data_IF_317669039443
#
_entry.id   IF_317669039443
#
_cell.length_a   1.000
_cell.length_b   1.000
_cell.length_c   1.000
_cell.angle_alpha   90.00
_cell.angle_beta   90.00
_cell.angle_gamma   90.00
#
_symmetry.space_group_name_H-M   'P 1'
#
loop_
_entity.id
_entity.type
_entity.pdbx_description
1 polymer ?
#
# COMPACT_ATOMS: atom_id res chain seq x y z
N UNK A 1 -15.22 6.91 6.26
CA UNK A 1 -14.00 7.40 6.58
C UNK A 1 -13.05 7.40 5.38
N UNK A 2 -12.02 8.66 5.31
CA UNK A 2 -11.40 8.47 3.97
C UNK A 2 -10.36 7.96 4.42
N UNK A 3 -9.43 7.50 3.20
CA UNK A 3 -8.31 6.63 2.67
C UNK A 3 -7.48 7.15 2.36
N UNK A 4 -5.97 7.49 2.67
CA UNK A 4 -4.76 7.42 2.23
C UNK A 4 -3.94 6.44 1.70
N UNK A 5 -3.88 5.99 0.45
CA UNK A 5 -3.33 5.24 0.14
C UNK A 5 -1.48 5.56 0.03
N UNK A 6 -0.58 5.18 0.29
CA UNK A 6 0.71 5.34 0.35
C UNK A 6 1.64 4.25 -0.45
N UNK A 7 2.38 4.37 -1.33
CA UNK A 7 3.39 3.84 -2.15
C UNK A 7 4.88 4.12 -2.16
N UNK A 8 5.40 3.69 -2.47
CA UNK A 8 7.20 3.98 -2.39
C UNK A 8 7.44 2.93 -3.40
N UNK A 9 8.03 3.78 -4.22
CA UNK A 9 8.72 2.86 -5.39
C UNK A 9 10.36 3.20 -6.05
N UNK A 10 11.17 2.29 -6.48
CA UNK A 10 12.45 2.22 -5.78
C UNK A 10 13.51 2.28 -7.47
N UNK A 11 13.23 0.51 -7.23
CA UNK A 11 13.66 -0.03 -8.55
C UNK A 11 12.99 -0.85 -10.09
N UNK A 12 11.76 -0.84 -9.27
CA UNK A 12 10.90 -2.06 -10.08
C UNK A 12 10.20 -1.45 -11.61
N UNK A 13 9.84 -2.49 -12.29
CA UNK A 13 9.54 -2.50 -13.91
C UNK A 13 8.39 -1.64 -13.71
N UNK A 14 8.90 -0.55 -14.80
CA UNK A 14 7.63 0.04 -15.39
C UNK A 14 6.49 -0.14 -15.29
N UNK A 15 6.18 -1.63 -16.10
CA UNK A 15 4.89 -2.49 -16.15
C UNK A 15 4.45 -2.63 -14.77
N UNK A 16 5.10 -3.07 -13.71
CA UNK A 16 4.72 -3.42 -12.36
C UNK A 16 4.44 -2.20 -11.56
N UNK A 17 4.92 -1.04 -11.71
CA UNK A 17 4.43 0.46 -11.25
C UNK A 17 3.45 0.67 -11.75
N UNK A 18 2.94 0.13 -13.54
CA UNK A 18 1.54 1.06 -13.54
C UNK A 18 0.39 -0.22 -13.45
N UNK A 19 0.69 -1.50 -13.54
CA UNK A 19 -0.21 -2.38 -12.74
C UNK A 19 -0.62 -2.18 -11.72
N UNK A 20 0.49 -1.35 -10.58
CA UNK A 20 0.31 -1.50 -8.89
C UNK A 20 -0.38 -0.31 -8.35
N UNK A 21 -0.40 0.78 -9.39
CA UNK A 21 -0.89 1.93 -9.55
C UNK A 21 -2.37 1.73 -9.93
N UNK A 22 -2.71 1.44 -11.05
CA UNK A 22 -3.77 0.57 -11.62
C UNK A 22 -4.96 0.31 -11.35
N UNK A 23 -4.52 -0.99 -9.89
CA UNK A 23 -5.31 -1.58 -9.54
C UNK A 23 -5.18 -0.85 -8.15
N UNK A 24 -5.00 0.32 -7.58
CA UNK A 24 -5.83 1.38 -6.85
C UNK A 24 -6.67 2.31 -7.15
N UNK A 25 -6.64 2.64 -8.91
CA UNK A 25 -7.47 3.17 -9.49
C UNK A 25 -8.74 2.74 -10.13
N UNK A 26 -8.42 1.38 -10.04
CA UNK A 26 -9.84 0.51 -10.49
C UNK A 26 -10.34 -0.08 -8.92
N UNK A 27 -10.10 0.45 -7.79
CA UNK A 27 -10.91 -0.21 -6.18
C UNK A 27 -12.35 -0.22 -6.55
N UNK A 28 -13.11 -0.58 -6.18
CA UNK A 28 -14.81 -0.21 -5.63
C UNK A 28 -14.94 0.49 -4.86
N UNK A 29 -14.34 0.78 -4.38
CA UNK A 29 -13.99 2.28 -2.74
C UNK A 29 -12.87 2.69 -3.38
N UNK A 30 -13.26 3.83 -4.29
CA UNK A 30 -11.75 4.59 -4.10
C UNK A 30 -11.42 5.45 -3.11
N UNK A 31 -9.65 5.43 -2.94
CA UNK A 31 -9.06 6.02 -2.51
C UNK A 31 -9.36 8.02 -2.50
N UNK A 32 -9.09 8.38 -1.12
CA UNK A 32 -9.33 9.87 -1.57
C UNK A 32 -8.25 11.03 -1.66
N UNK A 33 -6.73 10.32 -1.24
CA UNK A 33 -5.58 10.74 -1.47
C UNK A 33 -4.61 9.20 -2.49
N UNK A 34 -4.06 9.38 -3.04
CA UNK A 34 -2.33 8.50 -3.15
C UNK A 34 -1.41 8.78 -3.36
N UNK A 35 -0.69 8.89 -1.98
CA UNK A 35 0.60 9.30 -2.13
C UNK A 35 1.73 8.63 -2.65
N UNK A 36 2.83 8.40 -3.64
CA UNK A 36 3.71 7.95 -4.22
C UNK A 36 4.73 9.24 -4.26
N UNK A 37 5.96 8.22 -3.73
CA UNK A 37 7.21 8.42 -3.08
C UNK A 37 8.06 7.71 -4.13
N UNK A 38 8.85 8.39 -5.59
CA UNK A 38 9.47 8.12 -6.11
C UNK A 38 11.11 8.21 -5.23
N UNK A 39 11.74 6.96 -4.99
CA UNK A 39 12.58 6.80 -3.88
C UNK A 39 13.74 6.87 -4.79
N UNK A 40 14.52 6.63 -6.00
CA UNK A 40 15.08 6.33 -6.59
C UNK A 40 15.27 7.72 -8.14
N UNK A 41 15.44 9.13 -7.51
CA UNK A 41 15.51 9.92 -8.96
C UNK A 41 16.13 10.13 -10.14
N UNK A 42 16.96 8.74 -9.83
CA UNK A 42 17.77 8.64 -11.01
C UNK A 42 17.02 7.71 -12.33
N UNK A 43 16.03 7.47 -11.53
CA UNK A 43 14.70 6.21 -12.72
C UNK A 43 13.95 7.20 -13.49
N UNK A 44 14.35 7.57 -14.90
CA UNK A 44 13.58 8.71 -15.54
C UNK A 44 12.68 8.29 -16.31
N UNK A 45 12.47 6.98 -16.61
CA UNK A 45 11.59 6.32 -16.61
C UNK A 45 9.90 5.98 -15.94
N UNK A 46 10.54 5.38 -14.89
CA UNK A 46 9.58 5.72 -13.45
C UNK A 46 9.25 7.05 -13.40
N UNK A 47 9.93 8.51 -13.16
CA UNK A 47 9.45 9.38 -13.19
C UNK A 47 8.46 9.85 -13.67
N UNK A 48 8.65 9.77 -15.72
CA UNK A 48 8.08 10.25 -16.54
C UNK A 48 7.02 9.66 -16.31
N UNK A 49 6.90 8.10 -15.94
CA UNK A 49 5.23 7.35 -15.65
C UNK A 49 4.33 7.96 -14.97
N UNK A 50 4.89 8.00 -13.73
CA UNK A 50 4.33 8.45 -12.69
C UNK A 50 3.94 10.05 -12.58
N UNK A 51 4.77 10.69 -13.65
CA UNK A 51 4.50 12.11 -13.70
C UNK A 51 3.04 12.16 -14.84
N UNK A 52 3.24 11.44 -15.45
CA UNK A 52 1.73 11.49 -16.36
C UNK A 52 0.60 10.73 -15.59
N UNK A 53 0.74 9.81 -14.39
CA UNK A 53 -0.23 9.63 -13.49
C UNK A 53 -0.85 11.13 -12.66
N UNK A 54 0.40 11.76 -12.15
CA UNK A 54 -0.12 12.59 -11.19
C UNK A 54 -0.81 13.98 -12.31
N UNK A 55 -0.14 14.08 -13.03
CA UNK A 55 -0.89 15.25 -13.83
C UNK A 55 -2.48 15.15 -14.73
N UNK A 56 -2.69 13.88 -14.58
CA UNK A 56 -4.02 13.34 -15.31
C UNK A 56 -4.64 13.10 -14.24
N UNK A 57 -4.66 12.18 -12.93
CA UNK A 57 -5.18 11.68 -11.78
C UNK A 57 -5.29 12.69 -10.58
N UNK A 58 -6.03 13.93 -9.94
CA UNK A 58 -6.40 14.51 -9.12
C UNK A 58 -5.84 13.96 -8.17
N UNK A 59 -6.06 12.42 -7.77
CA UNK A 59 -5.99 12.14 -6.10
C UNK A 59 -4.65 11.99 -6.48
N UNK A 60 -3.63 11.96 -7.38
CA UNK A 60 -2.42 10.99 -7.37
C UNK A 60 -1.23 11.98 -6.41
N UNK A 61 -0.61 12.05 -5.75
CA UNK A 61 0.29 13.16 -5.40
C UNK A 61 1.71 12.66 -5.55
N UNK A 62 2.53 12.69 -6.91
CA UNK A 62 4.13 11.98 -6.22
C UNK A 62 4.49 13.04 -6.10
N UNK A 63 6.06 12.56 -5.10
CA UNK A 63 6.92 13.21 -4.59
C UNK A 63 8.13 12.45 -4.77
N UNK A 64 9.40 13.18 -5.82
CA UNK A 64 10.60 12.59 -5.72
C UNK A 64 11.48 13.00 -4.21
N UNK A 65 11.94 11.80 -3.90
CA UNK A 65 13.14 12.16 -2.74
C UNK A 65 14.59 12.47 -3.49
N UNK A 66 15.43 13.55 -3.18
CA UNK A 66 16.18 13.97 -4.10
C UNK A 66 17.55 12.64 -3.52
N UNK A 67 17.32 11.55 -2.98
CA UNK A 67 18.59 10.61 -3.14
C UNK A 67 17.72 9.36 -2.79
N UNK A 68 18.03 8.26 -2.44
CA UNK A 68 17.44 7.07 -2.21
C UNK A 68 17.45 6.96 -0.33
N UNK A 69 16.35 7.15 0.28
CA UNK A 69 16.04 7.11 1.47
C UNK A 69 15.43 6.07 2.16
N UNK A 70 15.57 5.14 1.27
CA UNK A 70 15.05 3.49 1.61
C UNK A 70 13.66 3.34 1.76
N UNK A 71 13.00 2.41 2.08
CA UNK A 71 11.55 2.06 2.06
C UNK A 71 10.79 2.99 2.87
N UNK A 72 11.44 2.45 4.23
CA UNK A 72 10.82 2.93 5.28
C UNK A 72 10.72 4.28 5.73
N UNK A 73 11.49 5.11 5.16
CA UNK A 73 11.94 6.76 5.50
C UNK A 73 11.00 7.10 4.41
N UNK A 74 11.27 6.65 2.96
CA UNK A 74 10.10 7.22 2.16
C UNK A 74 8.32 7.29 2.12
N UNK A 75 8.43 5.53 3.08
CA UNK A 75 6.62 5.15 3.74
C UNK A 75 6.05 6.43 4.58
N UNK A 76 7.38 6.56 5.49
CA UNK A 76 7.43 7.55 6.78
C UNK A 76 6.87 9.25 6.23
N UNK A 77 7.49 9.83 5.08
CA UNK A 77 7.55 10.72 4.45
C UNK A 77 5.56 10.67 3.97
N UNK A 78 5.51 9.37 3.10
CA UNK A 78 4.52 9.62 2.85
C UNK A 78 3.33 9.32 3.81
N UNK A 79 3.44 8.85 4.83
CA UNK A 79 2.47 8.89 5.87
C UNK A 79 2.10 10.08 6.27
N UNK A 80 3.44 11.46 6.75
CA UNK A 80 3.42 12.88 7.00
C UNK A 80 2.54 13.56 5.82
N UNK A 81 2.74 13.01 4.66
CA UNK A 81 2.19 13.99 3.52
C UNK A 81 0.86 13.74 3.31
N UNK A 82 0.22 12.08 4.09
CA UNK A 82 -1.31 11.81 3.78
C UNK A 82 -2.11 12.65 4.75
N UNK A 83 -3.52 13.08 3.77
CA UNK A 83 -4.07 13.55 4.45
C UNK A 83 -5.66 13.51 5.30
N UNK A 84 -5.19 12.07 5.02
CA UNK A 84 -6.87 11.14 5.69
C UNK A 84 -6.49 10.43 7.13
N UNK A 85 -7.40 10.02 7.33
CA UNK A 85 -7.16 9.68 8.85
C UNK A 85 -7.32 8.20 8.65
N UNK A 86 -7.24 7.32 7.53
CA UNK A 86 -7.26 5.78 7.32
C UNK A 86 -6.01 5.98 6.50
N UNK A 87 -4.68 5.15 6.08
CA UNK A 87 -3.37 4.89 5.62
C UNK A 87 -3.65 3.31 5.48
N UNK A 88 -3.81 2.95 3.93
CA UNK A 88 -3.38 2.18 2.72
C UNK A 88 -2.36 1.96 2.11
N UNK A 89 -1.42 0.84 3.05
CA UNK A 89 -0.33 0.10 2.16
C UNK A 89 -0.46 -0.16 0.44
N UNK A 90 0.24 0.24 -0.01
CA UNK A 90 0.47 -0.39 -1.44
C UNK A 90 1.59 -0.77 -1.32
N UNK A 91 2.55 -2.33 -2.02
CA UNK A 91 3.52 -2.16 -2.63
C UNK A 91 3.61 -2.40 -4.17
N UNK A 92 5.32 -1.54 -4.35
CA UNK A 92 4.82 -1.11 -6.10
C UNK A 92 4.89 -2.48 -7.10
N UNK A 93 5.57 -3.36 -6.72
CA UNK A 93 5.51 -4.55 -7.49
C UNK A 93 4.08 -5.49 -7.33
N UNK A 94 3.42 -5.24 -6.15
CA UNK A 94 1.97 -5.89 -6.21
C UNK A 94 0.72 -5.04 -6.99
N UNK A 95 -0.64 -6.16 -7.02
CA UNK A 95 -1.47 -6.08 -7.28
C UNK A 95 -2.75 -5.49 -6.42
N UNK A 96 -3.20 -4.95 -5.98
CA UNK A 96 -4.75 -4.95 -5.57
C UNK A 96 -5.81 -5.88 -6.07
N UNK A 97 -6.28 -6.92 -5.52
CA UNK A 97 -7.71 -7.27 -5.68
C UNK A 97 -8.85 -6.06 -5.32
N UNK A 98 -10.06 -5.92 -6.81
CA UNK A 98 -10.88 -4.45 -6.93
C UNK A 98 -11.36 -4.65 -6.03
N UNK A 99 -11.67 -5.17 -4.58
CA UNK A 99 -12.50 -4.57 -3.66
C UNK A 99 -11.74 -4.53 -2.49
N UNK A 100 -10.67 -4.77 -2.45
CA UNK A 100 -9.56 -4.80 -1.10
C UNK A 100 -9.73 -3.46 0.07
N UNK A 101 -10.14 -2.55 -0.66
CA UNK A 101 -10.03 -1.45 0.09
C UNK A 101 -11.73 -1.42 0.93
N UNK A 102 -12.77 -1.36 0.24
CA UNK A 102 -14.01 -1.76 0.96
C UNK A 102 -14.18 -2.77 1.63
N UNK A 103 -13.95 -3.45 1.39
CA UNK A 103 -13.62 -4.85 2.28
C UNK A 103 -12.75 -4.62 4.00
N UNK A 104 -11.37 -4.21 3.29
CA UNK A 104 -10.65 -3.80 4.77
C UNK A 104 -11.87 -2.68 5.35
N UNK A 105 -12.01 -1.41 5.10
CA UNK A 105 -12.63 -0.42 5.35
C UNK A 105 -13.86 -1.31 6.45
N UNK A 106 -14.10 -1.63 5.36
CA UNK A 106 -15.85 -2.65 6.23
C UNK A 106 -15.37 -3.25 7.10
N UNK A 107 -14.52 -3.96 7.10
CA UNK A 107 -13.83 -5.23 8.62
C UNK A 107 -13.37 -3.88 9.86
N UNK A 108 -12.50 -3.18 8.87
CA UNK A 108 -12.16 -2.06 10.41
C UNK A 108 -13.07 -1.39 11.39
N UNK A 109 -13.88 -1.11 10.55
CA UNK A 109 -15.25 -0.57 11.52
C UNK A 109 -15.91 -0.78 11.90
N UNK A 110 -16.39 -2.12 12.00
CA UNK A 110 -17.23 -3.16 12.31
C UNK A 110 -16.76 -3.59 13.46
N UNK A 111 -15.30 -3.69 13.50
CA UNK A 111 -14.57 -4.67 14.72
C UNK A 111 -13.93 -3.44 15.41
N UNK A 112 -13.88 -2.17 15.38
CA UNK A 112 -13.77 -1.16 15.89
C UNK A 112 -11.82 -1.58 15.87
N UNK A 113 -11.15 -1.57 14.55
CA UNK A 113 -9.87 -1.35 14.82
C UNK A 113 -9.15 -0.73 15.01
N UNK A 114 -7.48 -0.61 14.87
CA UNK A 114 -6.63 0.43 14.75
C UNK A 114 -6.18 -0.20 13.16
N UNK A 115 -6.01 -1.35 13.64
CA UNK A 115 -5.49 -2.04 12.07
C UNK A 115 -6.14 -3.46 11.55
N UNK A 116 -5.63 -3.69 10.11
CA UNK A 116 -6.35 -4.61 9.58
C UNK A 116 -5.06 -5.19 8.30
N UNK A 117 -4.66 -6.70 8.42
CA UNK A 117 -4.18 -6.94 7.22
C UNK A 117 -4.66 -8.14 6.14
N UNK A 118 -4.95 -7.91 4.98
CA UNK A 118 -5.59 -9.30 4.38
C UNK A 118 -4.68 -10.05 4.12
N UNK A 119 -5.16 -11.24 2.91
CA UNK A 119 -4.24 -12.20 3.07
C UNK A 119 -3.50 -11.95 1.57
N UNK A 120 -2.58 -12.33 0.81
CA UNK A 120 -2.08 -12.37 -0.27
C UNK A 120 -1.85 -13.73 -1.10
N UNK A 121 -1.89 -13.66 -2.62
CA UNK A 121 -1.58 -14.61 -3.55
C UNK A 121 0.19 -14.30 -3.83
N UNK A 122 0.89 -15.32 -4.32
CA UNK A 122 2.01 -15.26 -5.14
C UNK A 122 1.87 -15.42 -6.41
N UNK A 123 2.42 -14.57 -7.18
CA UNK A 123 2.40 -15.02 -8.74
C UNK A 123 3.56 -15.15 -8.95
N UNK A 124 3.76 -15.76 -10.20
CA UNK A 124 5.18 -15.76 -11.26
C UNK A 124 5.12 -14.90 -12.01
N UNK A 125 5.94 -14.93 -12.95
CA UNK A 125 5.91 -13.99 -13.84
C UNK A 125 5.23 -14.50 -15.28
N UNK A 126 4.25 -15.08 -15.50
CA UNK A 126 3.21 -15.19 -15.97
C UNK A 126 1.83 -14.91 -15.47
N UNK A 127 1.42 -13.87 -14.58
CA UNK A 127 0.59 -13.85 -13.57
C UNK A 127 -0.28 -15.07 -12.79
N UNK A 128 0.30 -16.34 -13.30
CA UNK A 128 -0.18 -17.70 -12.68
C UNK A 128 -0.04 -17.70 -11.01
N UNK A 129 -1.41 -18.18 -9.99
CA UNK A 129 -0.99 -18.02 -8.92
C UNK A 129 -0.15 -19.45 -8.62
N UNK A 130 1.15 -19.16 -8.15
CA UNK A 130 1.80 -20.37 -7.51
C UNK A 130 2.06 -20.05 -5.81
N UNK A 131 1.02 -19.69 -5.20
CA UNK A 131 0.75 -19.93 -3.86
C UNK A 131 0.17 -19.21 -2.73
N UNK A 132 -0.26 -19.16 -1.68
CA UNK A 132 -0.63 -18.00 -1.04
C UNK A 132 -0.28 -17.87 0.80
N UNK A 133 -0.29 -17.37 1.11
CA UNK A 133 0.29 -16.55 2.41
C UNK A 133 -1.55 -15.90 3.06
N UNK A 134 -1.79 -16.38 3.89
CA UNK A 134 -3.21 -16.27 5.03
C UNK A 134 -2.53 -15.98 6.62
N UNK A 135 -3.07 -14.56 7.23
CA UNK A 135 -2.92 -14.43 8.09
C UNK A 135 -3.35 -15.22 9.22
N UNK A 136 -2.23 -15.57 10.07
CA UNK A 136 -2.90 -16.26 10.70
C UNK A 136 -2.14 -15.80 12.34
N UNK A 137 -2.52 -15.85 13.36
CA UNK A 137 -4.21 -16.13 13.83
C UNK A 137 -4.61 -14.53 13.76
N UNK A 138 -5.85 -14.62 13.79
CA UNK A 138 -6.98 -13.44 14.18
C UNK A 138 -7.44 -13.22 15.31
N UNK A 139 -7.17 -14.08 16.68
CA UNK A 139 -7.51 -13.61 17.89
C UNK A 139 -6.34 -13.36 18.68
N UNK A 140 -7.36 -11.97 19.36
CA UNK A 140 -5.93 -11.27 20.12
C UNK A 140 -5.04 -11.78 20.91
N UNK A 141 -5.52 -13.23 21.43
CA UNK A 141 -4.87 -13.56 22.50
C UNK A 141 -3.44 -14.53 21.61
N UNK A 142 -3.75 -14.95 20.80
CA UNK A 142 -3.08 -15.75 20.19
C UNK A 142 -2.52 -14.43 18.90
N UNK A 143 -2.40 -13.47 18.85
CA UNK A 143 -1.65 -12.82 17.66
C UNK A 143 -0.67 -12.19 19.42
N UNK A 144 -1.08 -11.57 20.10
CA UNK A 144 -0.02 -11.55 21.34
C UNK A 144 0.61 -12.66 21.69
N UNK A 145 1.08 -13.81 21.74
CA UNK A 145 1.54 -15.00 21.68
C UNK A 145 2.57 -14.76 20.23
N UNK A 146 2.26 -15.06 19.20
CA UNK A 146 3.13 -14.81 17.90
C UNK A 146 4.21 -13.55 17.89
N UNK A 147 3.52 -12.88 18.28
CA UNK A 147 3.87 -11.12 17.92
C UNK A 147 5.55 -11.58 18.30
N UNK A 148 6.00 -11.96 19.23
CA UNK A 148 7.53 -11.90 20.01
C UNK A 148 8.29 -12.80 18.90
N UNK A 149 7.80 -13.99 17.93
CA UNK A 149 8.54 -14.42 17.16
C UNK A 149 8.69 -13.96 15.64
N UNK A 150 7.45 -13.39 15.51
CA UNK A 150 7.32 -12.89 14.11
C UNK A 150 6.08 -11.68 13.98
N UNK A 151 6.21 -11.23 12.72
CA UNK A 151 4.91 -10.42 12.37
C UNK A 151 3.44 -11.18 12.06
N UNK A 152 2.79 -11.16 12.17
CA UNK A 152 0.93 -11.65 11.63
C UNK A 152 0.62 -10.45 10.28
N UNK A 153 1.00 -9.54 10.51
CA UNK A 153 1.15 -8.17 9.15
C UNK A 153 1.55 -8.94 7.68
N UNK A 154 0.65 -8.77 7.13
CA UNK A 154 0.87 -8.76 5.62
C UNK A 154 1.19 -7.58 5.52
N UNK A 155 2.33 -6.51 5.22
CA UNK A 155 2.96 -5.38 4.79
C UNK A 155 1.49 -4.77 3.39
N UNK A 156 1.62 -5.58 2.20
CA UNK A 156 1.20 -5.14 1.18
C UNK A 156 -0.27 -4.95 1.59
N UNK A 157 -1.16 -5.75 2.40
CA UNK A 157 -2.50 -5.34 2.55
C UNK A 157 -2.65 -4.64 3.92
N UNK A 158 -1.96 -4.25 4.30
CA UNK A 158 -2.45 -3.43 5.46
C UNK A 158 -3.49 -1.67 5.36
N UNK A 159 -4.66 -1.64 5.82
CA UNK A 159 -5.24 -0.73 6.69
C UNK A 159 -5.30 0.01 7.53
N UNK A 160 -5.13 0.87 7.83
CA UNK A 160 -4.54 1.13 9.42
C UNK A 160 -5.29 2.89 9.52
N UNK A 161 -5.30 3.16 11.09
CA UNK A 161 -5.72 4.69 11.40
C UNK A 161 -4.35 5.56 11.13
N UNK A 162 -4.03 6.12 10.76
CA UNK A 162 -3.36 7.09 10.77
C UNK A 162 -2.35 7.49 12.52
N UNK A 163 -3.53 7.31 13.19
CA UNK A 163 -2.59 7.51 14.09
C UNK A 163 -1.89 6.51 15.18
N UNK A 164 -2.47 5.51 14.79
CA UNK A 164 -1.46 4.25 15.03
C UNK A 164 -0.37 4.17 14.93
N UNK A 165 0.78 4.80 13.82
CA UNK A 165 1.63 4.97 13.44
C UNK A 165 2.23 6.50 13.42
N UNK A 166 1.87 7.20 13.91
CA UNK A 166 2.31 8.15 14.46
C UNK A 166 2.73 8.77 15.77
#
# INVERSE_FOLDING_TARGET
MAISVIMSVYNERPEQVQQAVDSILKQTYLPREFVIVLDNPERSDLKDLLMDYDCRVEMIKLVCNPENLGLAASLNKAIELASNELIARMDADDISVTNRLEVELEALKTRDLDLISGNIAYLDEQDEVVGEKSAIPEAEPLIQKILPYGSTIIHPTVLMRKTAVQ
#
